data_IF_030043861182
#
_entry.id   IF_030043861182
#
_cell.length_a   1.000
_cell.length_b   1.000
_cell.length_c   1.000
_cell.angle_alpha   90.00
_cell.angle_beta   90.00
_cell.angle_gamma   90.00
#
_symmetry.space_group_name_H-M   'P 1'
#
loop_
_entity.id
_entity.type
_entity.pdbx_description
1 polymer ?
#
# COMPACT_ATOMS: atom_id res chain seq x y z
N UNK A 1 2.91 2.66 -19.21
CA UNK A 1 2.79 2.55 -18.13
C UNK A 1 1.71 2.34 -17.15
N UNK A 2 2.40 1.42 -15.75
CA UNK A 2 1.23 1.02 -15.22
C UNK A 2 2.03 0.75 -13.68
N UNK A 3 1.41 0.12 -12.57
CA UNK A 3 2.30 -0.31 -11.05
C UNK A 3 1.41 -1.57 -10.95
N UNK A 4 2.77 -2.14 -10.01
CA UNK A 4 2.00 -3.81 -9.26
C UNK A 4 2.24 -3.64 -8.07
N UNK A 5 1.61 -4.10 -6.91
CA UNK A 5 2.06 -4.09 -5.82
C UNK A 5 1.64 -5.69 -5.30
N UNK A 6 2.83 -6.16 -5.26
CA UNK A 6 3.31 -7.55 -4.49
C UNK A 6 3.05 -7.44 -3.36
N UNK A 7 2.61 -8.31 -2.18
CA UNK A 7 2.55 -8.74 -0.89
C UNK A 7 2.42 -9.77 0.12
N UNK A 8 2.05 -9.92 1.56
CA UNK A 8 1.83 -10.96 2.37
C UNK A 8 1.76 -10.74 3.51
N UNK A 9 1.20 -11.34 4.28
CA UNK A 9 0.67 -10.97 5.44
C UNK A 9 1.18 -11.08 6.44
N UNK A 10 2.24 -10.32 7.48
CA UNK A 10 2.64 -10.94 8.23
C UNK A 10 2.42 -11.70 9.46
N UNK A 11 2.45 -12.76 10.25
CA UNK A 11 1.96 -13.28 11.66
C UNK A 11 0.29 -13.71 11.13
N UNK A 12 0.13 -13.78 9.75
CA UNK A 12 -1.45 -14.36 8.55
C UNK A 12 -1.95 -15.98 9.61
N UNK A 13 -0.80 -16.32 9.99
CA UNK A 13 -0.69 -17.80 10.57
C UNK A 13 -1.26 -18.06 11.85
N UNK A 14 -0.44 -17.02 12.97
CA UNK A 14 -0.92 -17.01 14.45
C UNK A 14 -2.39 -16.29 14.55
N UNK A 15 -2.94 -15.76 13.73
CA UNK A 15 -4.37 -15.69 13.44
C UNK A 15 -5.31 -16.22 13.57
N UNK A 16 -6.19 -16.43 14.95
CA UNK A 16 -7.13 -17.30 15.29
C UNK A 16 -8.23 -17.28 14.20
N UNK A 17 -8.64 -16.36 13.50
CA UNK A 17 -9.53 -16.80 12.32
C UNK A 17 -8.87 -15.67 11.18
N UNK A 18 -8.37 -16.78 10.00
CA UNK A 18 -8.10 -16.31 8.85
C UNK A 18 -9.09 -15.36 8.22
N UNK A 19 -10.22 -15.45 7.95
CA UNK A 19 -11.05 -14.86 7.30
C UNK A 19 -11.60 -13.54 7.76
N UNK A 20 -11.37 -13.20 9.26
CA UNK A 20 -11.09 -12.04 9.38
C UNK A 20 -10.24 -11.25 8.34
N UNK A 21 -8.98 -11.00 8.22
CA UNK A 21 -8.31 -10.37 7.69
C UNK A 21 -8.32 -10.86 5.97
N UNK A 22 -8.83 -12.13 6.07
CA UNK A 22 -9.11 -12.56 4.16
C UNK A 22 -10.06 -11.07 3.94
N UNK A 23 -11.54 -10.97 3.94
CA UNK A 23 -12.72 -10.24 3.87
C UNK A 23 -11.71 -8.64 3.97
N UNK A 24 -10.80 -8.47 5.00
CA UNK A 24 -10.40 -7.16 5.05
C UNK A 24 -9.52 -6.82 4.01
N UNK A 25 -8.83 -8.12 3.35
CA UNK A 25 -8.01 -7.83 2.48
C UNK A 25 -8.82 -7.52 0.71
N UNK A 26 -9.78 -8.78 0.61
CA UNK A 26 -11.05 -8.36 -0.06
C UNK A 26 -11.43 -7.22 -0.40
N UNK A 27 -11.92 -6.94 0.50
CA UNK A 27 -12.83 -5.62 0.52
C UNK A 27 -11.72 -4.53 0.25
N UNK A 28 -10.81 -3.95 0.22
CA UNK A 28 -10.22 -2.97 0.10
C UNK A 28 -9.43 -3.22 -1.24
N UNK A 29 -8.98 -4.46 -1.81
CA UNK A 29 -8.68 -4.81 -3.06
C UNK A 29 -9.56 -4.36 -4.15
N UNK A 30 -11.06 -5.05 -3.71
CA UNK A 30 -12.71 -4.30 -4.56
C UNK A 30 -12.56 -2.66 -4.59
N UNK A 31 -12.26 -2.04 -3.71
CA UNK A 31 -12.21 -0.69 -3.62
C UNK A 31 -11.10 0.54 -4.34
N UNK A 32 -10.04 -0.41 -4.46
CA UNK A 32 -8.85 -0.26 -5.57
C UNK A 32 -9.35 -0.04 -7.00
N UNK A 33 -9.54 -1.73 -7.21
CA UNK A 33 -10.53 -2.10 -8.62
C UNK A 33 -11.31 -2.74 -8.24
N UNK A 34 -12.64 -2.71 -8.91
CA UNK A 34 -13.97 -3.38 -8.82
C UNK A 34 -13.73 -4.63 -9.61
N UNK A 35 -13.09 -4.65 -10.74
CA UNK A 35 -12.76 -5.62 -11.72
C UNK A 35 -11.73 -6.60 -11.11
N UNK A 36 -12.20 -7.79 -10.82
CA UNK A 36 -11.33 -8.49 -10.33
C UNK A 36 -10.35 -9.41 -11.07
N UNK A 37 -9.95 -9.32 -12.20
CA UNK A 37 -9.04 -9.41 -13.01
C UNK A 37 -7.29 -8.54 -13.07
N UNK A 38 -7.84 -8.17 -12.62
CA UNK A 38 -6.59 -6.82 -11.52
C UNK A 38 -6.27 -6.97 -10.58
N UNK A 39 -6.76 -8.23 -9.54
CA UNK A 39 -5.69 -8.24 -8.43
C UNK A 39 -5.76 -9.81 -8.01
N UNK A 40 -5.13 -10.56 -7.52
CA UNK A 40 -5.08 -11.80 -7.15
C UNK A 40 -4.72 -12.04 -5.63
N UNK A 41 -5.74 -12.86 -4.63
CA UNK A 41 -4.93 -13.72 -3.92
C UNK A 41 -4.02 -15.22 -4.21
N UNK A 42 -3.26 -15.52 -3.38
CA UNK A 42 -2.86 -16.86 -3.42
C UNK A 42 -1.72 -16.72 -2.55
N UNK A 43 -1.41 -18.25 -2.81
CA UNK A 43 -0.84 -18.98 -1.67
C UNK A 43 -1.34 -18.80 0.30
N UNK A 44 -2.25 -18.48 0.09
CA UNK A 44 -3.20 -18.29 1.64
C UNK A 44 -2.87 -16.33 2.07
N UNK A 45 -1.49 -16.10 2.14
CA UNK A 45 -1.42 -14.71 2.68
C UNK A 45 -0.65 -14.09 1.49
N UNK A 46 -0.62 -14.30 0.32
CA UNK A 46 0.34 -13.38 -0.84
C UNK A 46 -0.75 -12.85 -1.83
N UNK A 47 -0.41 -11.72 -2.32
CA UNK A 47 -1.41 -10.90 -2.87
C UNK A 47 -0.92 -10.56 -4.26
N UNK A 48 -1.17 -9.90 -4.92
CA UNK A 48 -0.34 -8.83 -6.15
C UNK A 48 -2.33 -7.99 -6.66
N UNK A 49 -1.74 -6.98 -6.74
CA UNK A 49 -2.74 -6.34 -7.09
C UNK A 49 -2.46 -5.01 -8.59
N UNK A 50 -2.92 -4.55 -9.43
CA UNK A 50 -2.24 -4.13 -10.51
C UNK A 50 -2.90 -2.07 -10.30
N UNK A 51 -2.41 -1.66 -9.80
CA UNK A 51 -2.91 0.00 -9.61
C UNK A 51 -2.47 0.42 -11.48
N UNK A 52 -3.81 0.68 -11.97
CA UNK A 52 -3.59 1.52 -13.27
C UNK A 52 -3.10 2.68 -13.22
N UNK A 53 -3.38 3.35 -12.55
CA UNK A 53 -3.18 5.21 -12.63
C UNK A 53 -1.72 4.96 -11.38
N UNK A 54 -0.58 4.19 -12.10
CA UNK A 54 0.38 3.99 -11.30
C UNK A 54 0.76 5.60 -10.36
N UNK A 55 0.72 6.69 -10.27
CA UNK A 55 0.53 8.11 -9.75
C UNK A 55 0.19 7.39 -8.37
N UNK A 56 -0.58 6.61 -7.98
CA UNK A 56 -1.54 6.03 -6.92
C UNK A 56 -1.28 5.28 -6.01
N UNK A 57 0.53 4.21 -6.46
CA UNK A 57 0.95 3.03 -5.74
C UNK A 57 1.54 3.31 -4.56
N UNK A 58 1.96 4.18 -4.20
CA UNK A 58 2.34 4.58 -3.23
C UNK A 58 0.98 4.67 -1.90
N UNK A 59 0.02 5.78 -2.29
CA UNK A 59 -1.39 5.72 -1.60
C UNK A 59 -1.89 4.38 -1.20
N UNK A 60 -1.94 3.65 -1.99
CA UNK A 60 -2.71 2.46 -2.04
C UNK A 60 -2.25 1.10 -1.36
N UNK A 61 -0.67 1.68 -1.22
CA UNK A 61 0.11 0.74 -0.56
C UNK A 61 0.16 0.96 0.89
N UNK A 62 0.04 2.06 1.24
CA UNK A 62 -0.30 2.32 2.65
C UNK A 62 -1.52 2.91 2.77
N UNK A 63 -2.62 2.14 2.36
CA UNK A 63 -4.13 2.28 2.65
C UNK A 63 -4.30 0.76 2.65
N UNK A 64 -3.77 -0.37 1.89
CA UNK A 64 -3.19 -1.45 2.52
C UNK A 64 -2.84 -1.91 3.78
N UNK A 65 -1.19 -1.03 4.26
CA UNK A 65 -0.96 -1.54 5.22
C UNK A 65 -2.05 -1.29 6.32
N UNK A 66 -2.62 0.04 6.29
CA UNK A 66 -3.28 0.56 7.17
C UNK A 66 -5.01 -0.47 7.61
N UNK A 67 -5.04 -0.93 6.43
CA UNK A 67 -6.20 -2.04 6.58
C UNK A 67 -6.11 -3.22 7.58
N UNK A 68 -4.47 -3.60 6.58
CA UNK A 68 -3.90 -4.76 7.50
C UNK A 68 -3.75 -4.68 9.12
N UNK A 69 -3.16 -3.54 9.38
CA UNK A 69 -2.49 -3.06 10.58
C UNK A 69 -3.93 -2.65 11.74
N UNK A 70 -5.14 -2.12 10.80
CA UNK A 70 -6.04 -2.16 11.91
C UNK A 70 -6.30 -3.60 12.50
N UNK A 71 -6.24 -4.89 12.26
CA UNK A 71 -6.18 -6.07 12.59
C UNK A 71 -5.10 -6.36 13.71
N UNK A 72 -5.35 -6.49 14.84
CA UNK A 72 -4.20 -6.98 16.10
C UNK A 72 -3.58 -7.86 15.96
N UNK A 73 -2.25 -7.94 16.32
CA UNK A 73 -1.40 -8.71 15.77
C UNK A 73 -0.51 -8.79 14.29
N UNK A 74 -1.51 -8.34 13.15
CA UNK A 74 -0.97 -8.15 12.26
C UNK A 74 -0.28 -7.35 11.35
N UNK A 75 0.60 -7.17 10.42
CA UNK A 75 1.47 -6.41 9.18
C UNK A 75 1.01 -6.78 8.30
N UNK A 76 1.72 -6.27 6.86
CA UNK A 76 2.01 -6.78 5.59
C UNK A 76 3.35 -6.19 4.89
N UNK A 77 3.41 -7.12 4.18
CA UNK A 77 4.70 -6.67 3.47
C UNK A 77 4.47 -6.13 2.15
N UNK A 78 5.09 -5.47 1.40
CA UNK A 78 4.73 -4.77 0.03
C UNK A 78 5.91 -4.04 -0.71
N UNK A 79 5.84 -4.97 -2.12
CA UNK A 79 6.28 -4.09 -2.91
C UNK A 79 5.88 -3.56 -4.02
N UNK A 80 6.31 -2.28 -4.21
CA UNK A 80 5.48 -1.53 -5.29
C UNK A 80 6.78 -1.78 -6.70
N UNK A 81 6.27 -2.08 -7.88
CA UNK A 81 7.18 -2.27 -9.21
C UNK A 81 5.91 -0.96 -10.22
N UNK A 82 7.11 -0.60 -11.02
CA UNK A 82 6.50 0.79 -11.44
C UNK A 82 7.27 0.71 -13.18
N UNK A 83 6.27 0.56 -14.21
CA UNK A 83 7.64 -0.04 -15.51
C UNK A 83 6.05 -0.15 -16.50
N UNK A 84 6.26 -0.34 -17.73
CA UNK A 84 5.83 -1.03 -18.81
C UNK A 84 5.12 -2.03 -18.76
N UNK A 85 3.62 -2.12 -19.10
CA UNK A 85 3.04 -3.54 -19.44
C UNK A 85 3.24 -3.90 -20.42
N UNK A 86 3.15 -5.23 -20.74
CA UNK A 86 3.24 -6.05 -22.19
C UNK A 86 1.97 -6.57 -22.16
N UNK A 87 0.90 -5.99 -22.98
CA UNK A 87 -0.10 -6.54 -24.11
C UNK A 87 -1.40 -6.65 -22.93
N UNK A 88 -2.50 -7.07 -23.24
CA UNK A 88 -3.59 -7.53 -22.84
C UNK A 88 -3.89 -8.96 -22.22
N UNK A 89 -3.66 -9.15 -20.55
CA UNK A 89 -3.83 -10.27 -20.25
C UNK A 89 -5.28 -10.50 -19.76
N UNK A 90 -5.94 -12.00 -19.54
CA UNK A 90 -7.28 -11.72 -18.75
C UNK A 90 -7.46 -11.85 -17.50
N UNK A 91 -5.96 -12.21 -16.58
CA UNK A 91 -5.83 -11.95 -15.42
C UNK A 91 -4.57 -11.39 -14.90
N UNK A 92 -4.11 -11.12 -13.87
CA UNK A 92 -3.31 -10.26 -13.58
C UNK A 92 -1.99 -11.43 -13.17
N UNK A 93 -2.21 -12.58 -12.98
CA UNK A 93 -1.18 -13.85 -13.53
C UNK A 93 -0.68 -14.26 -14.54
N UNK A 94 -1.43 -13.42 -15.72
CA UNK A 94 -0.85 -14.28 -17.04
C UNK A 94 -0.32 -12.69 -17.42
N UNK A 95 -0.74 -11.32 -16.64
CA UNK A 95 0.13 -10.27 -17.19
C UNK A 95 1.76 -10.16 -16.93
N UNK A 96 2.13 -9.84 -18.06
CA UNK A 96 3.54 -9.50 -18.00
C UNK A 96 4.09 -7.93 -18.27
N UNK A 97 5.78 -7.46 -17.92
CA UNK A 97 6.17 -6.27 -18.54
C UNK A 97 6.46 -5.88 -16.62
N UNK A 98 7.71 -5.01 -17.01
CA UNK A 98 8.52 -4.13 -16.14
C UNK A 98 7.85 -4.36 -15.10
N UNK A 99 6.46 -3.91 -14.91
CA UNK A 99 6.31 -3.21 -13.58
C UNK A 99 5.59 -4.36 -13.16
N UNK A 100 5.37 -5.89 -13.38
CA UNK A 100 5.17 -7.10 -12.97
C UNK A 100 6.33 -7.94 -11.82
N UNK A 101 7.49 -7.57 -13.00
CA UNK A 101 9.32 -8.04 -12.83
C UNK A 101 9.66 -7.39 -11.89
N UNK A 102 9.58 -6.18 -11.69
CA UNK A 102 10.18 -4.90 -10.56
C UNK A 102 9.22 -5.49 -9.01
N UNK A 103 8.32 -5.43 -9.34
CA UNK A 103 7.14 -5.79 -7.79
C UNK A 103 7.63 -7.00 -7.18
N UNK A 104 7.79 -8.31 -7.95
CA UNK A 104 8.11 -9.56 -7.50
C UNK A 104 9.66 -9.30 -7.19
N UNK A 105 10.86 -9.29 -8.25
CA UNK A 105 11.48 -9.03 -7.63
C UNK A 105 12.88 -7.98 -6.61
N UNK A 106 11.62 -6.74 -6.28
CA UNK A 106 11.33 -6.21 -5.10
C UNK A 106 11.15 -6.74 -3.99
N UNK A 107 9.90 -7.40 -3.76
CA UNK A 107 9.33 -8.23 -3.24
C UNK A 107 10.54 -9.37 -2.57
N UNK A 108 10.86 -10.47 -3.47
CA UNK A 108 12.13 -10.97 -2.94
C UNK A 108 13.11 -10.68 -2.10
N UNK A 109 13.15 -8.99 -2.05
CA UNK A 109 14.44 -8.83 -1.41
C UNK A 109 13.89 -7.81 0.36
N UNK A 110 12.55 -8.03 -0.15
CA UNK A 110 11.84 -7.14 1.05
C UNK A 110 12.86 -7.84 2.52
N UNK A 111 12.51 -8.90 3.03
CA UNK A 111 13.03 -10.15 4.06
C UNK A 111 14.56 -9.86 4.24
N UNK A 112 15.37 -10.04 3.04
CA UNK A 112 17.10 -9.64 3.29
C UNK A 112 17.30 -8.47 3.67
N UNK A 113 16.53 -7.20 2.77
CA UNK A 113 16.54 -5.84 3.34
C UNK A 113 15.76 -5.54 4.97
N UNK A 114 15.37 -6.13 5.37
CA UNK A 114 14.59 -5.63 6.66
C UNK A 114 13.61 -4.99 6.50
N UNK A 115 12.62 -4.75 5.41
CA UNK A 115 11.85 -3.48 5.26
C UNK A 115 10.77 -3.98 5.09
N UNK A 116 9.27 -3.52 5.28
CA UNK A 116 8.34 -3.96 5.18
C UNK A 116 7.43 -3.61 3.90
N UNK A 117 7.87 -2.23 3.30
CA UNK A 117 7.73 -1.48 2.27
C UNK A 117 8.62 -1.10 1.01
N UNK A 118 8.89 -1.33 0.41
CA UNK A 118 9.55 -0.68 -1.06
C UNK A 118 9.30 -0.82 -2.32
N UNK A 119 9.90 0.19 -3.30
CA UNK A 119 9.68 0.07 -4.86
C UNK A 119 10.43 -0.51 -5.77
N UNK A 120 10.45 -0.66 -6.65
CA UNK A 120 11.30 -0.92 -7.94
C UNK A 120 11.17 -0.49 -8.95
N UNK A 121 11.62 0.23 -9.78
CA UNK A 121 12.02 1.09 -11.40
C UNK A 121 12.88 1.14 -12.29
N UNK A 122 12.44 1.43 -13.23
CA UNK A 122 13.74 1.33 -14.46
C UNK A 122 14.49 2.33 -13.87
N UNK A 123 14.53 3.17 -12.74
CA UNK A 123 15.74 4.44 -12.86
C UNK A 123 15.88 4.31 -11.21
N UNK A 124 17.37 3.58 -11.15
CA UNK A 124 17.95 3.00 -9.89
C UNK A 124 18.27 4.57 -9.12
N UNK A 125 18.20 5.76 -9.39
CA UNK A 125 18.15 6.91 -8.44
C UNK A 125 17.02 7.46 -7.86
N UNK A 126 15.66 7.32 -8.49
CA UNK A 126 14.43 7.64 -8.40
C UNK A 126 14.01 6.01 -7.43
N UNK A 127 14.70 4.96 -7.34
CA UNK A 127 14.74 4.09 -6.40
C UNK A 127 15.21 4.13 -5.00
N UNK A 128 16.21 4.38 -5.36
CA UNK A 128 17.41 4.79 -4.26
C UNK A 128 16.66 6.30 -2.93
N UNK A 129 16.08 7.30 -3.67
CA UNK A 129 15.52 8.41 -3.15
C UNK A 129 14.04 7.82 -2.38
N UNK A 130 13.46 7.27 -3.26
CA UNK A 130 12.37 6.73 -2.52
C UNK A 130 12.30 5.30 -1.40
N UNK A 131 13.09 4.99 -1.80
CA UNK A 131 12.93 3.53 -0.40
C UNK A 131 13.92 4.51 0.68
N UNK A 132 14.43 5.67 0.69
CA UNK A 132 14.84 6.44 1.98
C UNK A 132 13.45 6.74 2.27
N UNK A 133 12.84 7.54 1.37
CA UNK A 133 11.70 7.83 2.15
C UNK A 133 10.76 6.88 2.68
N UNK A 134 10.65 5.80 2.25
CA UNK A 134 9.36 4.80 2.59
C UNK A 134 10.03 3.80 3.85
N UNK A 135 11.49 3.79 4.20
CA UNK A 135 11.95 3.47 5.28
C UNK A 135 12.13 4.43 6.27
N UNK A 136 12.40 5.69 6.28
CA UNK A 136 11.93 6.28 7.26
C UNK A 136 10.24 6.42 7.60
N UNK A 137 9.43 5.88 7.01
CA UNK A 137 8.31 6.17 7.30
C UNK A 137 7.72 4.93 7.94
N UNK A 138 8.25 3.93 7.51
CA UNK A 138 8.07 2.83 8.17
C UNK A 138 8.58 2.36 9.30
N UNK A 139 9.46 4.00 10.53
CA UNK A 139 9.81 3.80 11.44
C UNK A 139 8.64 4.12 12.53
N UNK A 140 7.18 4.46 11.58
CA UNK A 140 6.00 4.63 12.37
C UNK A 140 5.74 3.50 11.88
N UNK A 141 4.66 3.60 10.26
CA UNK A 141 3.86 2.66 9.89
C UNK A 141 4.29 1.07 10.87
N UNK A 142 5.40 0.79 10.80
CA UNK A 142 5.56 -0.48 11.45
C UNK A 142 4.82 -0.23 12.76
N UNK A 143 4.96 0.34 13.34
CA UNK A 143 4.42 0.64 14.79
C UNK A 143 3.15 1.23 15.32
N UNK A 144 2.44 1.14 14.43
CA UNK A 144 1.35 1.71 13.97
C UNK A 144 0.40 0.70 15.12
N UNK A 145 -0.44 1.45 16.18
CA UNK A 145 -2.15 0.73 16.92
C UNK A 145 -2.64 0.63 16.24
N UNK A 146 -4.02 -0.24 16.52
CA UNK A 146 -5.10 -0.69 15.53
C UNK A 146 -5.60 0.54 15.21
N UNK A 147 -5.82 0.89 16.04
CA UNK A 147 -6.52 2.57 16.10
C UNK A 147 -6.07 3.70 15.27
N UNK A 148 -4.60 3.57 15.22
CA UNK A 148 -3.86 4.62 14.35
C UNK A 148 -4.03 3.74 12.73
N UNK A 149 -3.94 2.91 12.64
CA UNK A 149 -3.91 2.10 11.41
C UNK A 149 -5.54 2.51 10.53
N UNK A 150 -6.62 2.01 11.48
CA UNK A 150 -7.90 2.61 10.98
C UNK A 150 -8.11 3.68 10.75
N UNK A 151 -7.99 4.67 11.50
CA UNK A 151 -8.28 6.50 11.38
C UNK A 151 -6.89 6.65 9.67
N UNK A 152 -5.81 6.20 9.49
CA UNK A 152 -5.27 6.15 8.41
C UNK A 152 -5.99 5.86 7.18
N UNK A 153 -6.13 4.39 7.02
CA UNK A 153 -7.26 3.68 6.25
C UNK A 153 -8.25 4.44 5.90
N UNK A 154 -9.33 5.25 7.03
CA UNK A 154 -10.42 5.47 6.61
C UNK A 154 -10.66 7.55 6.17
N UNK A 155 -9.50 7.77 6.22
CA UNK A 155 -9.16 9.02 6.04
C UNK A 155 -8.66 8.93 4.60
N UNK A 156 -7.56 7.95 4.26
CA UNK A 156 -7.08 7.79 2.71
C UNK A 156 -8.70 7.49 2.31
N UNK A 157 -9.62 6.59 2.54
CA UNK A 157 -10.46 6.32 1.43
C UNK A 157 -11.69 7.18 1.65
N UNK A 158 -11.27 8.54 2.61
CA UNK A 158 -12.77 9.22 2.12
C UNK A 158 -11.92 11.04 2.15
N UNK A 159 -11.01 11.29 1.56
CA UNK A 159 -10.01 12.17 1.14
C UNK A 159 -10.67 13.67 1.38
N UNK A 160 -11.93 13.74 1.42
CA UNK A 160 -12.72 14.99 1.08
C UNK A 160 -13.45 15.08 2.35
N UNK A 161 -13.68 14.06 3.40
CA UNK A 161 -13.62 14.29 4.65
C UNK A 161 -13.62 15.16 5.59
N UNK A 162 -13.93 15.53 6.03
CA UNK A 162 -13.54 16.65 8.00
C UNK A 162 -13.09 15.54 8.48
N UNK A 163 -12.27 15.83 9.41
CA UNK A 163 -12.00 15.20 10.98
C UNK A 163 -13.38 14.84 11.88
N UNK A 164 -14.40 15.77 11.88
CA UNK A 164 -15.56 15.97 12.19
C UNK A 164 -16.61 15.01 11.78
N UNK A 165 -17.02 14.67 10.31
CA UNK A 165 -17.27 13.62 9.64
C UNK A 165 -16.67 12.44 9.82
N UNK A 166 -15.32 12.40 9.90
CA UNK A 166 -15.01 10.95 10.20
C UNK A 166 -14.56 10.39 11.29
N UNK A 167 -14.87 11.39 12.48
CA UNK A 167 -15.07 11.39 14.26
C UNK A 167 -17.08 10.80 13.99
N UNK A 168 -17.31 11.38 13.18
CA UNK A 168 -18.90 10.82 13.13
C UNK A 168 -19.41 8.89 12.61
N UNK A 169 -18.25 8.95 11.86
CA UNK A 169 -18.40 7.42 11.45
C UNK A 169 -17.94 6.48 11.87
N UNK A 170 -16.64 6.65 12.73
CA UNK A 170 -16.62 6.23 13.86
C UNK A 170 -16.99 6.17 15.07
N UNK A 171 -17.86 6.69 15.40
CA UNK A 171 -18.14 7.10 17.05
C UNK A 171 -17.29 7.35 18.08
N UNK A 172 -16.38 8.71 17.26
CA UNK A 172 -15.29 9.28 18.60
C UNK A 172 -15.37 10.99 18.18
N UNK A 173 -14.77 11.43 18.78
CA UNK A 173 -15.06 13.32 18.96
C UNK A 173 -14.19 13.32 17.74
N UNK A 174 -13.78 14.44 17.48
CA UNK A 174 -13.19 15.27 16.34
C UNK A 174 -11.64 15.40 16.87
N UNK A 175 -11.29 15.87 18.14
CA UNK A 175 -10.25 15.74 18.54
C UNK A 175 -9.35 14.81 18.88
N UNK A 176 -9.96 13.64 19.04
CA UNK A 176 -9.59 12.21 19.05
C UNK A 176 -9.40 11.75 17.35
N UNK A 177 -10.07 12.35 16.96
CA UNK A 177 -9.67 11.70 15.11
C UNK A 177 -8.25 12.43 14.74
N UNK A 178 -8.22 13.73 15.06
CA UNK A 178 -6.81 14.55 14.80
C UNK A 178 -5.67 14.16 15.65
N UNK A 179 -5.63 13.92 17.25
CA UNK A 179 -4.56 12.95 17.55
C UNK A 179 -4.33 11.67 17.42
N UNK A 180 -5.06 10.73 16.74
CA UNK A 180 -5.03 10.06 16.33
C UNK A 180 -4.41 9.95 14.33
N UNK A 181 -4.12 10.77 13.92
CA UNK A 181 -3.66 11.22 12.78
C UNK A 181 -2.57 11.40 13.01
N UNK A 182 -2.38 12.60 13.90
CA UNK A 182 -0.75 13.00 14.23
C UNK A 182 -0.19 11.82 15.09
N UNK A 183 -0.66 11.30 15.91
CA UNK A 183 0.71 9.97 15.68
C UNK A 183 0.73 8.89 15.01
N UNK A 184 -0.35 9.19 13.89
CA UNK A 184 0.34 7.84 12.69
C UNK A 184 1.04 8.84 12.11
N UNK A 185 1.00 9.54 11.90
CA UNK A 185 2.49 10.61 11.15
C UNK A 185 1.66 10.30 9.75
N UNK A 186 0.40 11.07 9.95
CA UNK A 186 -0.58 11.10 8.78
C UNK A 186 0.05 12.14 7.55
N UNK A 187 0.25 13.61 8.25
CA UNK A 187 0.58 14.42 7.68
C UNK A 187 2.23 13.97 7.01
N UNK A 188 2.92 14.09 7.19
CA UNK A 188 4.05 13.37 7.13
C UNK A 188 4.20 12.04 5.57
N UNK A 189 3.29 11.40 5.91
CA UNK A 189 2.97 10.01 5.06
C UNK A 189 2.78 11.02 3.58
N UNK A 190 1.42 12.00 3.43
CA UNK A 190 0.77 12.73 2.38
C UNK A 190 1.62 13.69 1.93
N UNK A 191 2.99 13.89 2.59
CA UNK A 191 4.00 14.93 1.70
C UNK A 191 5.03 13.93 0.95
N UNK A 192 5.00 12.96 1.43
CA UNK A 192 6.08 11.59 0.64
C UNK A 192 4.86 11.23 -0.41
N UNK A 193 3.45 10.72 -0.08
CA UNK A 193 2.55 10.72 -1.01
C UNK A 193 2.73 11.94 -2.47
N UNK A 194 2.68 13.19 -2.14
CA UNK A 194 3.42 14.33 -2.86
C UNK A 194 4.95 13.70 -3.79
N UNK A 195 5.71 13.69 -3.26
CA UNK A 195 7.15 13.70 -3.86
C UNK A 195 7.23 12.59 -4.66
N UNK A 196 6.34 11.12 -3.94
CA UNK A 196 6.07 9.81 -4.85
C UNK A 196 5.80 10.22 -6.62
N UNK A 197 4.37 11.42 -5.91
CA UNK A 197 4.03 11.76 -7.70
C UNK A 197 4.97 12.29 -8.28
N UNK A 198 5.48 13.16 -7.81
CA UNK A 198 6.55 14.05 -8.62
C UNK A 198 7.76 13.33 -9.07
N UNK A 199 8.26 12.09 -7.96
CA UNK A 199 9.81 11.39 -8.96
C UNK A 199 8.97 10.63 -10.07
N UNK A 200 7.85 10.19 -9.88
CA UNK A 200 7.43 8.79 -10.39
C UNK A 200 6.94 9.65 -12.10
N UNK A 201 6.02 10.71 -12.13
CA UNK A 201 6.28 11.66 -13.25
C UNK A 201 7.34 11.89 -13.99
N UNK A 202 8.37 11.66 -13.44
CA UNK A 202 10.03 11.90 -14.41
C UNK A 202 10.41 10.68 -14.78
N UNK A 203 9.60 9.36 -14.67
CA UNK A 203 10.04 8.18 -15.71
C UNK A 203 9.01 8.22 -16.71
N UNK A 204 7.85 9.24 -17.17
CA UNK A 204 7.60 9.51 -18.33
C UNK A 204 8.24 10.48 -19.05
N UNK A 205 8.79 11.81 -18.53
CA UNK A 205 9.29 12.28 -19.22
C UNK A 205 10.57 12.70 -18.48
N UNK A 206 11.78 11.43 -18.98
CA UNK A 206 12.97 11.25 -18.95
C UNK A 206 14.10 12.48 -19.49
N UNK A 207 14.78 12.74 -18.98
CA UNK A 207 15.89 13.80 -19.46
C UNK A 207 17.23 13.65 -19.99
#
# INVERSE_FOLDING_TARGET
>A
MTSVITGDIINSRQSEDPKVWLEVLKKSLTKITENDRYWEIFRGDSFQVEIQDFYNAFKIAVLLKAAIRSIKGLDVRLAIGVGEKTGEARTISEATGDAFIYSGERFERLKRDKVNLAIKTKNNQIDTELNLYFKLLLLTMDTWTANSAEIVKITLENPFLSQKEIGNIIGIKQNTVSERQKRANLDEIIDVDKMYRQKIDQLQHPK
#
